data_IF_711039155601
#
_entry.id   IF_711039155601
#
_cell.length_a   1.000
_cell.length_b   1.000
_cell.length_c   1.000
_cell.angle_alpha   90.00
_cell.angle_beta   90.00
_cell.angle_gamma   90.00
#
_symmetry.space_group_name_H-M   'P 1'
#
loop_
_entity.id
_entity.type
_entity.pdbx_description
1 polymer ?
#
# COMPACT_ATOMS: atom_id res chain seq x y z
N UNK A 1 -14.41 34.11 -7.81
CA UNK A 1 -13.55 33.39 -6.61
C UNK A 1 -13.98 32.32 -6.33
N UNK A 2 -12.85 31.24 -6.71
CA UNK A 2 -12.76 29.69 -7.06
C UNK A 2 -11.74 29.80 -5.68
N UNK A 3 -12.55 29.20 -4.64
CA UNK A 3 -11.36 28.90 -3.57
C UNK A 3 -11.64 26.89 -4.06
N UNK A 4 -10.70 26.97 -4.62
CA UNK A 4 -9.51 25.46 -4.83
C UNK A 4 -9.26 25.11 -3.35
N UNK A 5 -10.45 24.02 -2.78
CA UNK A 5 -9.58 23.40 -1.79
C UNK A 5 -8.30 22.69 -1.79
N UNK A 6 -7.63 23.27 -1.50
CA UNK A 6 -6.28 22.58 -1.60
C UNK A 6 -6.09 21.62 -0.14
N UNK A 7 -6.02 20.26 -0.88
CA UNK A 7 -6.47 19.05 0.26
C UNK A 7 -5.35 19.28 1.58
N UNK A 8 -5.54 19.05 2.58
CA UNK A 8 -4.72 18.56 4.01
C UNK A 8 -3.52 18.89 4.10
N UNK A 9 -3.01 20.40 3.93
CA UNK A 9 -1.55 20.54 4.30
C UNK A 9 -1.06 19.96 5.29
N UNK A 10 -0.32 18.74 4.77
CA UNK A 10 0.29 17.89 5.89
C UNK A 10 1.47 18.68 6.18
N UNK A 11 0.95 18.84 7.67
CA UNK A 11 2.27 19.99 8.34
C UNK A 11 3.49 18.69 9.17
N UNK A 12 4.24 19.13 9.61
CA UNK A 12 5.29 18.23 10.00
C UNK A 12 5.00 18.55 11.73
N UNK A 13 4.79 17.63 12.82
CA UNK A 13 3.82 18.41 13.75
C UNK A 13 5.17 18.70 15.21
N UNK A 14 6.27 18.74 14.49
CA UNK A 14 7.06 19.75 15.20
C UNK A 14 7.85 20.76 14.93
N UNK A 15 8.07 20.43 13.59
CA UNK A 15 9.05 21.32 12.67
C UNK A 15 8.07 22.67 11.81
N UNK A 16 8.38 23.31 11.79
CA UNK A 16 7.52 24.87 10.28
C UNK A 16 7.87 23.85 9.32
N UNK A 17 7.60 23.21 8.73
CA UNK A 17 7.98 22.46 7.52
C UNK A 17 6.47 21.71 7.31
N UNK A 18 6.51 21.43 5.39
CA UNK A 18 5.54 20.03 5.40
C UNK A 18 6.25 18.56 5.17
N UNK A 19 5.58 17.95 5.15
CA UNK A 19 5.76 16.84 5.35
C UNK A 19 6.58 16.24 3.89
N UNK A 20 7.95 15.45 4.41
CA UNK A 20 8.43 15.09 2.96
C UNK A 20 7.90 14.01 2.41
N UNK A 21 8.62 14.04 0.97
CA UNK A 21 7.72 12.54 0.48
C UNK A 21 7.94 11.05 1.03
N UNK A 22 9.23 11.10 1.66
CA UNK A 22 9.68 10.19 2.75
C UNK A 22 8.48 9.25 3.97
N UNK A 23 8.53 10.76 4.40
CA UNK A 23 7.54 10.60 5.24
C UNK A 23 6.24 10.18 4.97
N UNK A 24 5.58 11.05 3.88
CA UNK A 24 4.05 10.32 3.13
C UNK A 24 4.25 9.00 3.00
N UNK A 25 5.31 8.57 2.41
CA UNK A 25 5.64 6.94 1.83
C UNK A 25 5.73 5.90 3.33
N UNK A 26 6.22 6.05 4.41
CA UNK A 26 6.19 6.05 5.64
C UNK A 26 4.67 5.62 5.76
N UNK A 27 3.76 7.01 6.27
CA UNK A 27 2.54 6.69 6.22
C UNK A 27 1.97 6.25 5.49
N UNK A 28 2.10 5.85 4.47
CA UNK A 28 1.40 4.52 3.30
C UNK A 28 1.94 3.40 3.61
N UNK A 29 2.76 3.01 4.18
CA UNK A 29 3.39 1.88 4.84
C UNK A 29 4.65 1.45 3.83
N UNK A 30 5.30 2.04 2.85
CA UNK A 30 6.24 1.89 2.19
C UNK A 30 7.96 1.85 3.11
N UNK A 31 8.62 0.91 2.54
CA UNK A 31 9.87 0.99 3.47
C UNK A 31 10.80 1.86 2.96
N UNK A 32 11.10 2.33 4.36
CA UNK A 32 13.01 3.45 3.73
C UNK A 32 13.17 3.73 2.53
N UNK A 33 13.61 2.26 2.45
CA UNK A 33 14.58 2.45 1.29
C UNK A 33 13.90 2.16 -0.14
N UNK A 34 12.88 2.41 0.01
CA UNK A 34 11.92 2.78 -1.47
C UNK A 34 12.34 4.23 -2.08
N UNK A 35 12.79 3.00 -3.29
CA UNK A 35 12.85 4.99 -4.34
C UNK A 35 12.42 5.17 -5.24
N UNK A 36 11.44 6.76 -4.19
CA UNK A 36 11.03 7.12 -5.21
C UNK A 36 11.62 8.32 -6.69
N UNK A 37 11.50 8.01 -7.34
CA UNK A 37 11.77 8.90 -8.93
C UNK A 37 11.12 10.03 -9.15
N UNK A 38 11.96 11.24 -9.22
CA UNK A 38 11.47 12.55 -9.93
C UNK A 38 11.80 13.44 -9.03
N UNK A 39 12.61 14.72 -9.89
CA UNK A 39 12.90 15.69 -9.39
C UNK A 39 12.24 16.50 -8.75
N UNK A 40 11.07 16.60 -8.83
CA UNK A 40 10.18 17.54 -8.18
C UNK A 40 9.33 16.98 -7.13
N UNK A 41 9.68 17.46 -5.37
CA UNK A 41 9.09 17.20 -4.47
C UNK A 41 7.34 17.22 -4.76
N UNK A 42 6.96 17.94 -5.47
CA UNK A 42 5.34 17.59 -5.92
C UNK A 42 4.65 16.24 -7.11
N UNK A 43 6.10 16.13 -7.87
CA UNK A 43 5.77 14.59 -8.40
C UNK A 43 6.02 13.34 -7.72
N UNK A 44 6.71 13.09 -6.74
CA UNK A 44 7.39 12.28 -5.65
C UNK A 44 6.01 12.36 -4.27
N UNK A 45 5.59 13.63 -3.89
CA UNK A 45 4.18 13.40 -3.66
C UNK A 45 2.82 12.89 -4.07
N UNK A 46 2.83 12.76 -5.30
CA UNK A 46 1.89 12.49 -6.45
C UNK A 46 2.10 10.85 -6.50
N UNK A 47 3.05 10.59 -6.72
CA UNK A 47 3.49 9.33 -6.66
C UNK A 47 3.22 8.37 -5.52
N UNK A 48 3.76 9.35 -4.17
CA UNK A 48 3.28 8.60 -3.26
C UNK A 48 1.17 8.00 -2.69
N UNK A 49 1.13 9.57 -2.97
CA UNK A 49 -0.08 9.74 -2.98
C UNK A 49 -1.43 8.98 -3.71
N UNK A 50 -0.49 8.81 -4.93
CA UNK A 50 -1.96 7.45 -5.84
C UNK A 50 -1.64 6.45 -5.79
N UNK A 51 -0.40 5.67 -4.83
CA UNK A 51 -0.32 4.53 -4.80
C UNK A 51 -0.77 3.98 -3.94
N UNK A 52 -1.38 2.63 -4.11
CA UNK A 52 -1.57 1.91 -3.01
C UNK A 52 -0.59 1.12 -2.29
N UNK A 53 -1.35 1.39 -0.94
CA UNK A 53 -0.91 1.02 0.67
C UNK A 53 -0.09 -0.57 -0.02
N UNK A 54 1.48 -0.56 0.52
CA UNK A 54 2.05 -1.95 0.26
C UNK A 54 1.11 -2.94 1.40
N UNK A 55 0.99 -2.86 2.02
CA UNK A 55 0.27 -3.70 3.24
C UNK A 55 -1.10 -4.15 2.50
N UNK A 56 -1.76 -3.12 1.91
CA UNK A 56 -3.15 -3.46 1.46
C UNK A 56 -3.07 -4.18 0.42
N UNK A 57 -2.11 -4.05 -0.56
CA UNK A 57 -1.56 -4.92 -1.83
C UNK A 57 -1.41 -6.28 -1.11
N UNK A 58 -0.61 -6.44 -0.18
CA UNK A 58 -0.21 -8.10 0.06
C UNK A 58 -1.47 -8.56 0.81
N UNK A 59 -2.61 -8.27 1.33
CA UNK A 59 -3.60 -9.00 1.69
C UNK A 59 -4.54 -9.05 0.70
N UNK A 60 -4.47 -7.82 -0.47
CA UNK A 60 -5.15 -8.86 -1.82
C UNK A 60 -4.18 -9.64 -2.69
N UNK A 61 -3.29 -9.40 -2.74
CA UNK A 61 -2.43 -10.20 -2.99
C UNK A 61 -2.63 -12.09 -2.63
N UNK A 62 -2.85 -11.94 -1.69
CA UNK A 62 -2.90 -13.59 -0.53
C UNK A 62 -4.14 -13.86 -1.01
N UNK A 63 -5.33 -13.38 -0.88
CA UNK A 63 -6.75 -13.59 -1.56
C UNK A 63 -6.91 -14.08 -2.69
N UNK A 64 -5.68 -13.43 -3.74
CA UNK A 64 -6.01 -13.54 -4.72
C UNK A 64 -5.69 -14.75 -5.51
N UNK A 65 -4.03 -15.34 -4.40
CA UNK A 65 -2.98 -16.35 -4.27
C UNK A 65 -4.00 -17.58 -4.51
N UNK A 66 -5.00 -17.42 -3.38
CA UNK A 66 -6.40 -18.11 -2.72
C UNK A 66 -7.05 -19.17 -3.76
N UNK A 67 -7.76 -17.92 -4.16
CA UNK A 67 -8.27 -17.93 -5.40
C UNK A 67 -7.67 -19.02 -6.29
N UNK A 68 -7.06 -17.97 -7.15
CA UNK A 68 -6.18 -18.79 -8.23
C UNK A 68 -5.61 -20.51 -8.06
N UNK A 69 -4.95 -20.54 -6.65
CA UNK A 69 -4.45 -22.11 -6.65
C UNK A 69 -5.76 -22.69 -6.37
N UNK A 70 -7.05 -22.68 -5.70
CA UNK A 70 -7.99 -23.50 -5.88
C UNK A 70 -8.58 -23.67 -7.09
N UNK A 71 -8.62 -22.54 -8.00
CA UNK A 71 -9.22 -22.41 -9.66
C UNK A 71 -8.32 -23.50 -10.41
N UNK A 72 -6.75 -23.28 -10.44
CA UNK A 72 -5.98 -24.03 -11.18
C UNK A 72 -6.12 -25.64 -10.53
N UNK A 73 -6.02 -25.78 -9.31
CA UNK A 73 -6.58 -27.43 -9.03
C UNK A 73 -8.13 -27.93 -9.45
N UNK A 74 -8.83 -27.25 -9.40
CA UNK A 74 -10.34 -27.87 -9.96
C UNK A 74 -10.25 -27.93 -11.03
N UNK A 75 -9.07 -26.96 -12.24
CA UNK A 75 -8.89 -27.09 -13.24
C UNK A 75 -7.84 -28.95 -13.50
N UNK A 76 -7.19 -29.17 -12.64
CA UNK A 76 -5.72 -29.91 -13.00
C UNK A 76 -6.75 -31.55 -12.04
N UNK A 77 -8.27 -31.29 -11.58
CA UNK A 77 -8.46 -33.05 -11.71
C UNK A 77 -8.17 -33.45 -10.41
N UNK A 78 -7.93 -33.29 -9.43
CA UNK A 78 -7.51 -33.78 -7.96
C UNK A 78 -7.88 -32.69 -6.73
N UNK A 79 -8.78 -33.56 -6.09
CA UNK A 79 -9.74 -32.69 -5.05
C UNK A 79 -8.89 -33.17 -3.62
N UNK A 80 -7.80 -31.94 -2.93
CA UNK A 80 -7.33 -32.47 -1.65
C UNK A 80 -7.60 -31.38 -1.24
N UNK A 81 -8.90 -31.43 -0.07
CA UNK A 81 -8.99 -30.78 0.86
C UNK A 81 -8.00 -30.77 1.70
N UNK A 82 -7.75 -29.34 2.10
CA UNK A 82 -7.03 -28.88 3.30
C UNK A 82 -5.91 -27.24 3.35
N UNK A 83 -5.94 -26.54 4.29
CA UNK A 83 -6.45 -26.22 5.41
C UNK A 83 -6.54 -25.10 5.91
N UNK A 84 -7.80 -24.33 6.14
CA UNK A 84 -7.98 -22.94 6.77
C UNK A 84 -7.09 -23.27 7.95
N UNK A 85 -6.21 -22.75 7.96
CA UNK A 85 -5.00 -22.35 8.89
C UNK A 85 -4.96 -20.66 8.77
N UNK A 86 -5.85 -19.92 8.84
CA UNK A 86 -6.08 -18.64 9.28
C UNK A 86 -5.49 -17.99 10.31
N UNK A 87 -4.20 -17.97 10.84
CA UNK A 87 -3.69 -17.36 11.83
C UNK A 87 -2.61 -16.76 11.60
N UNK A 88 -2.46 -15.30 10.40
CA UNK A 88 -1.65 -15.16 10.67
C UNK A 88 -1.78 -13.56 10.11
N UNK A 89 -2.75 -13.12 10.91
CA UNK A 89 -3.41 -11.67 10.68
C UNK A 89 -3.59 -10.98 12.23
N UNK A 90 -2.65 -11.18 13.08
CA UNK A 90 -2.28 -10.34 14.00
C UNK A 90 -1.15 -9.47 13.72
N UNK A 91 -2.21 -8.11 13.57
CA UNK A 91 -0.53 -7.03 13.49
C UNK A 91 -0.52 -6.58 14.97
N UNK A 92 0.91 -7.00 15.37
CA UNK A 92 1.19 -6.21 16.63
C UNK A 92 2.18 -4.75 16.18
#
# INVERSE_FOLDING_TARGET
MTTSGSACSALHPKQNRRLSALEVARAQGFPDNFALVGSSRRVRLKQVGNAVPPPLAEALGWELHRVLATAVSAASGSQGLGSCNDKRFEIS
#
